data_IF_938610346051
#
_entry.id   IF_938610346051
#
_cell.length_a   1.000
_cell.length_b   1.000
_cell.length_c   1.000
_cell.angle_alpha   90.00
_cell.angle_beta   90.00
_cell.angle_gamma   90.00
#
_symmetry.space_group_name_H-M   'P 1'
#
loop_
_entity.id
_entity.type
_entity.pdbx_description
1 polymer ?
#
# COMPACT_ATOMS: atom_id res chain seq x y z
N UNK A 1 3.18 -1.54 25.44
CA UNK A 1 3.89 -0.43 25.25
C UNK A 1 3.83 0.24 23.97
N UNK A 2 3.05 1.40 23.45
CA UNK A 2 2.47 1.16 21.81
C UNK A 2 4.04 1.66 21.01
N UNK A 3 4.66 0.89 19.97
CA UNK A 3 5.81 1.33 19.66
C UNK A 3 5.81 2.39 18.39
N UNK A 4 4.65 2.59 17.82
CA UNK A 4 4.13 3.34 16.47
C UNK A 4 2.86 4.21 16.57
N UNK A 5 3.11 4.57 18.37
CA UNK A 5 2.53 5.99 18.25
C UNK A 5 2.97 7.24 17.81
N UNK A 6 2.04 7.56 17.20
CA UNK A 6 1.97 8.66 16.15
C UNK A 6 2.90 8.70 14.65
N UNK A 7 3.17 6.96 14.55
CA UNK A 7 3.32 7.24 13.03
C UNK A 7 2.01 6.70 12.19
N UNK A 8 2.26 6.90 10.83
CA UNK A 8 1.60 6.51 10.40
C UNK A 8 2.05 5.37 8.86
N UNK A 9 1.19 4.21 8.56
CA UNK A 9 1.49 3.75 8.01
C UNK A 9 1.12 2.58 6.62
N UNK A 10 1.09 2.92 5.45
CA UNK A 10 0.70 2.61 3.94
C UNK A 10 0.83 1.52 3.92
N UNK A 11 0.10 0.92 3.59
CA UNK A 11 -0.04 -1.16 2.82
C UNK A 11 -0.66 -1.02 1.90
N UNK A 12 -0.16 -1.70 0.87
CA UNK A 12 -0.44 -2.10 -0.16
C UNK A 12 -0.71 -3.53 -0.60
N UNK A 13 -1.94 -3.77 -0.94
CA UNK A 13 -2.55 -5.25 -1.38
C UNK A 13 -2.96 -5.69 0.08
N UNK A 14 -3.73 -4.62 1.38
CA UNK A 14 -4.12 -5.01 2.44
C UNK A 14 -5.79 -5.21 2.75
N UNK A 15 -6.01 -5.57 1.98
CA UNK A 15 -7.72 -6.14 1.80
C UNK A 15 -8.09 -7.50 2.81
N UNK A 16 -6.54 -8.39 2.30
CA UNK A 16 -6.10 -9.67 2.83
C UNK A 16 -5.09 -10.35 2.78
N UNK A 17 -4.98 -11.70 3.91
CA UNK A 17 -4.05 -12.02 3.90
C UNK A 17 -2.95 -11.47 4.93
N UNK A 18 -1.76 -11.53 4.43
CA UNK A 18 -0.74 -11.09 4.70
C UNK A 18 -0.70 -9.46 5.23
N UNK A 19 -1.08 -8.43 4.02
CA UNK A 19 -1.35 -7.22 3.95
C UNK A 19 -2.41 -6.79 5.15
N UNK A 20 -3.39 -7.50 5.34
CA UNK A 20 -4.42 -7.57 6.57
C UNK A 20 -3.77 -7.68 8.31
N UNK A 21 -2.96 -8.79 8.24
CA UNK A 21 -2.19 -8.94 9.12
C UNK A 21 -1.48 -7.94 9.21
N UNK A 22 -0.42 -7.37 8.42
CA UNK A 22 0.40 -6.37 9.00
C UNK A 22 -0.46 -4.95 9.49
N UNK A 23 -1.61 -4.85 9.01
CA UNK A 23 -2.72 -3.45 8.97
C UNK A 23 -2.86 -3.56 10.54
N UNK A 24 -3.20 -4.87 11.11
CA UNK A 24 -3.74 -5.11 12.15
C UNK A 24 -3.08 -5.27 13.59
N UNK A 25 -1.63 -5.78 13.02
CA UNK A 25 -0.25 -5.91 13.99
C UNK A 25 0.54 -4.20 13.79
N UNK A 26 0.32 -3.39 13.35
CA UNK A 26 0.93 -1.97 13.43
C UNK A 26 -0.28 -1.10 13.71
N UNK A 27 -1.74 -0.93 13.86
CA UNK A 27 -2.44 -0.67 14.83
C UNK A 27 -2.58 -0.89 16.05
N UNK A 28 -2.31 -2.48 16.24
CA UNK A 28 -1.91 -2.53 17.45
C UNK A 28 -0.94 -2.21 18.78
N UNK A 29 -0.07 -1.59 17.83
CA UNK A 29 1.41 -1.00 17.78
C UNK A 29 1.47 0.14 17.91
N UNK A 30 0.15 0.53 17.76
CA UNK A 30 -0.39 2.34 17.99
C UNK A 30 -0.21 3.46 16.55
N UNK A 31 -0.12 2.64 15.71
CA UNK A 31 -0.26 2.88 14.12
C UNK A 31 -1.14 3.82 13.62
N UNK A 32 -1.29 4.81 12.74
CA UNK A 32 -2.43 4.93 12.09
C UNK A 32 -2.27 4.44 10.38
N UNK A 33 -2.80 3.83 10.06
CA UNK A 33 -3.09 3.19 8.75
C UNK A 33 -3.66 3.17 7.65
N UNK A 34 -3.26 3.37 6.29
CA UNK A 34 -4.04 3.36 4.96
C UNK A 34 -3.80 1.96 4.42
N UNK A 35 -4.80 1.62 4.65
CA UNK A 35 -5.33 0.26 3.96
C UNK A 35 -5.69 0.27 2.54
N UNK A 36 -4.49 -0.10 1.71
CA UNK A 36 -4.18 -0.16 -0.07
C UNK A 36 -4.95 -0.90 -0.29
N UNK A 37 -5.94 -1.52 -0.99
CA UNK A 37 -6.33 -2.47 -1.80
C UNK A 37 -7.13 -2.49 -3.08
N UNK A 38 -6.90 -2.61 -4.68
CA UNK A 38 -8.06 -2.22 -5.31
C UNK A 38 -8.91 -3.49 -5.31
N UNK A 39 -9.29 -3.84 -4.34
CA UNK A 39 -10.34 -4.76 -4.25
C UNK A 39 -10.90 -6.09 -4.88
N UNK A 40 -9.94 -6.73 -5.78
CA UNK A 40 -9.82 -7.44 -6.88
C UNK A 40 -9.46 -8.95 -6.31
N UNK A 41 -9.68 -9.83 -6.72
CA UNK A 41 -9.46 -11.23 -6.85
C UNK A 41 -7.88 -11.28 -6.70
N UNK A 42 -6.95 -12.89 -6.35
CA UNK A 42 -5.73 -12.98 -6.40
C UNK A 42 -4.69 -13.00 -7.91
N UNK A 43 -5.77 -12.89 -8.92
CA UNK A 43 -5.67 -12.95 -10.00
C UNK A 43 -5.58 -11.46 -10.67
N UNK A 44 -5.77 -10.28 -10.10
CA UNK A 44 -6.18 -9.11 -10.38
C UNK A 44 -7.26 -8.85 -11.03
N UNK A 45 -8.24 -9.81 -10.96
CA UNK A 45 -9.85 -9.44 -11.64
C UNK A 45 -10.95 -8.96 -10.60
N UNK A 46 -11.73 -8.52 -10.96
CA UNK A 46 -12.84 -7.77 -9.44
C UNK A 46 -12.78 -7.03 -9.15
N UNK A 47 -13.50 -5.88 -8.19
CA UNK A 47 -13.69 -5.15 -7.33
C UNK A 47 -14.38 -5.25 -6.11
N UNK A 48 -14.18 -4.81 -5.07
CA UNK A 48 -14.55 -5.07 -3.79
C UNK A 48 -13.69 -4.21 -2.69
N UNK A 49 -14.52 -4.09 -2.12
CA UNK A 49 -14.33 -2.91 -0.73
C UNK A 49 -13.33 -3.68 0.44
N UNK A 50 -12.64 -4.58 0.33
CA UNK A 50 -12.10 -5.57 1.15
C UNK A 50 -11.50 -4.58 2.05
N UNK A 51 -10.60 -3.55 1.28
CA UNK A 51 -10.34 -2.33 2.13
C UNK A 51 -11.09 -1.82 3.47
N UNK A 52 -12.02 -1.92 3.61
CA UNK A 52 -13.34 -1.29 4.55
C UNK A 52 -13.64 -2.03 5.75
N UNK A 53 -13.43 -3.47 5.57
CA UNK A 53 -13.90 -4.57 6.25
C UNK A 53 -12.26 -4.19 7.45
N UNK A 54 -11.23 -4.55 6.66
CA UNK A 54 -9.75 -4.46 6.86
C UNK A 54 -9.83 -2.90 8.37
N UNK A 55 -10.59 -2.08 8.04
CA UNK A 55 -10.54 -0.58 8.34
C UNK A 55 -11.39 -0.48 9.38
N UNK A 56 -12.71 -0.99 9.21
CA UNK A 56 -13.33 -1.34 10.15
C UNK A 56 -12.92 -2.83 11.84
N UNK A 57 -12.25 -3.20 10.93
CA UNK A 57 -11.28 -3.72 12.32
C UNK A 57 -10.41 -3.43 13.39
N UNK A 58 -9.52 -2.19 12.28
CA UNK A 58 -8.64 -1.54 13.17
C UNK A 58 -9.37 -0.66 14.25
N UNK A 59 -10.34 0.32 13.61
CA UNK A 59 -11.40 1.17 14.51
C UNK A 59 -11.83 0.07 16.03
N UNK A 60 -12.00 -1.44 15.66
CA UNK A 60 -12.42 -1.84 16.96
C UNK A 60 -11.42 -1.75 17.84
N UNK A 61 -10.06 -1.68 17.49
CA UNK A 61 -8.54 -2.09 17.96
C UNK A 61 -8.86 -0.61 18.89
N UNK A 62 -9.30 0.55 19.05
CA UNK A 62 -9.54 1.98 18.98
C UNK A 62 -7.84 2.25 18.50
N UNK A 63 -8.15 2.33 16.95
CA UNK A 63 -7.00 2.98 16.10
C UNK A 63 -7.40 3.62 14.98
N UNK A 64 -6.78 4.59 14.31
CA UNK A 64 -7.37 4.93 12.91
C UNK A 64 -6.76 4.84 12.24
N UNK A 65 -7.70 4.47 11.01
CA UNK A 65 -7.38 3.91 9.31
C UNK A 65 -8.37 4.23 8.50
N UNK A 66 -8.05 4.54 7.38
CA UNK A 66 -8.68 4.84 6.07
C UNK A 66 -8.38 3.74 4.66
N UNK A 67 -9.78 3.92 3.84
CA UNK A 67 -9.27 2.84 2.87
C UNK A 67 -8.49 3.90 1.91
N UNK A 68 -7.67 3.22 0.70
CA UNK A 68 -7.80 3.85 -0.15
C UNK A 68 -7.71 2.53 -1.36
N UNK A 69 -8.41 2.69 -2.78
CA UNK A 69 -8.80 1.69 -3.54
C UNK A 69 -7.70 1.98 -4.62
N UNK A 70 -6.94 3.06 -4.92
CA UNK A 70 -5.78 3.16 -6.13
C UNK A 70 -5.20 1.73 -6.49
N UNK A 71 -4.84 1.56 -7.62
CA UNK A 71 -3.79 0.88 -8.55
C UNK A 71 -2.66 1.04 -8.26
N UNK A 72 -1.50 0.41 -7.38
CA UNK A 72 0.02 0.61 -7.80
C UNK A 72 0.58 0.79 -8.74
N UNK A 73 -0.12 0.12 -9.77
CA UNK A 73 0.37 -0.53 -11.35
C UNK A 73 0.85 1.52 -11.79
N UNK A 74 -0.29 2.43 -11.29
CA UNK A 74 0.06 3.35 -12.02
C UNK A 74 0.91 4.61 -11.31
N UNK A 75 0.89 5.27 -11.79
CA UNK A 75 1.84 6.48 -11.32
C UNK A 75 1.31 7.60 -10.77
N UNK A 76 -0.31 7.35 -10.93
CA UNK A 76 -0.89 8.59 -10.38
C UNK A 76 -1.50 7.58 -9.09
N UNK A 77 -1.78 6.61 -9.08
CA UNK A 77 -2.48 5.71 -8.56
C UNK A 77 -1.68 5.74 -6.97
N UNK A 78 -0.13 5.77 -6.93
CA UNK A 78 0.99 5.93 -6.02
C UNK A 78 1.13 6.86 -5.80
N UNK A 79 0.86 8.09 -6.04
CA UNK A 79 0.83 9.30 -6.05
C UNK A 79 -0.75 9.21 -4.57
N UNK A 80 -1.69 9.03 -5.19
CA UNK A 80 -2.77 9.05 -4.77
C UNK A 80 -3.06 8.09 -3.34
N UNK A 81 -2.29 6.70 -3.62
CA UNK A 81 -2.15 6.59 -2.14
C UNK A 81 -1.57 7.08 -0.87
N UNK A 82 -0.72 8.00 -1.25
CA UNK A 82 0.41 9.22 -0.91
C UNK A 82 -0.54 9.97 -0.41
N UNK A 83 -1.12 10.87 -1.00
CA UNK A 83 -2.01 11.66 -0.78
C UNK A 83 -2.95 11.47 0.21
N UNK A 84 -2.90 10.09 0.08
CA UNK A 84 -4.31 9.64 1.35
C UNK A 84 -3.94 9.48 2.94
N UNK A 85 -2.67 9.39 2.62
CA UNK A 85 -1.74 9.07 4.08
C UNK A 85 -1.60 11.12 4.57
N UNK A 86 -1.33 11.70 2.99
CA UNK A 86 -1.01 12.87 4.05
C UNK A 86 -2.59 13.74 4.26
N UNK A 87 -3.32 13.65 3.76
CA UNK A 87 -4.89 14.06 3.61
C UNK A 87 -5.49 14.14 4.82
N UNK A 88 -5.41 12.90 5.44
CA UNK A 88 -5.95 11.78 6.76
C UNK A 88 -5.71 12.21 7.88
N UNK A 89 -4.04 12.18 8.10
CA UNK A 89 -3.39 11.62 8.80
C UNK A 89 -1.86 12.99 8.81
N UNK A 90 -1.53 13.79 8.07
CA UNK A 90 -0.74 14.54 7.86
C UNK A 90 0.97 14.26 7.75
N UNK A 91 1.19 12.97 7.49
CA UNK A 91 2.21 12.40 7.10
C UNK A 91 2.05 10.81 6.41
N UNK A 92 3.19 10.55 5.83
CA UNK A 92 3.38 9.00 5.66
C UNK A 92 5.18 8.82 6.06
N UNK A 93 5.17 7.44 7.48
CA UNK A 93 6.51 7.35 7.94
C UNK A 93 6.45 5.79 7.29
N UNK A 94 5.94 4.94 7.54
CA UNK A 94 5.89 3.86 7.29
C UNK A 94 5.61 3.31 5.75
N UNK A 95 5.93 2.77 4.62
CA UNK A 95 5.65 1.74 3.88
C UNK A 95 5.97 0.59 3.35
N UNK A 96 5.05 -0.35 3.19
CA UNK A 96 4.87 -1.88 3.29
C UNK A 96 4.47 -1.80 1.49
N UNK A 97 5.10 -2.48 0.51
CA UNK A 97 4.85 -3.11 -0.51
C UNK A 97 4.54 -4.43 -0.31
N UNK A 98 3.26 -4.45 -0.28
CA UNK A 98 2.96 -6.10 -0.32
C UNK A 98 2.23 -6.30 -1.17
N UNK A 99 1.37 -5.08 -2.16
CA UNK A 99 0.38 -5.91 -3.09
C UNK A 99 1.07 -7.02 -4.34
N UNK A 100 0.56 -7.71 -4.61
CA UNK A 100 0.88 -8.89 -5.77
C UNK A 100 -0.32 -9.05 -6.19
N UNK A 101 0.10 -9.97 -7.34
CA UNK A 101 -1.03 -10.95 -8.17
C UNK A 101 -0.25 -12.04 -8.81
N UNK A 102 -0.96 -12.86 -9.24
CA UNK A 102 -0.08 -14.61 -9.33
C UNK A 102 -0.92 -14.49 -10.94
N UNK A 103 0.33 -15.18 -11.78
CA UNK A 103 0.18 -15.17 -13.38
C UNK A 103 1.07 -16.52 -13.31
N UNK A 104 0.48 -17.38 -12.62
CA UNK A 104 1.28 -19.22 -12.64
C UNK A 104 1.20 -19.83 -14.36
N UNK A 105 2.14 -19.98 -14.65
CA UNK A 105 2.02 -20.05 -16.04
C UNK A 105 3.83 -20.69 -16.70
N UNK A 106 3.50 -21.74 -17.40
CA UNK A 106 4.83 -22.28 -17.92
C UNK A 106 5.39 -21.13 -18.92
N UNK A 107 6.85 -20.71 -19.01
CA UNK A 107 7.12 -19.40 -19.87
C UNK A 107 6.00 -19.77 -21.40
N UNK A 108 6.40 -21.09 -22.01
CA UNK A 108 5.92 -20.93 -23.72
C UNK A 108 4.25 -20.96 -23.56
N UNK A 109 3.36 -20.96 -22.68
CA UNK A 109 2.19 -20.91 -22.59
C UNK A 109 1.95 -19.74 -21.99
N UNK A 110 2.73 -18.72 -21.04
CA UNK A 110 2.33 -17.11 -21.01
C UNK A 110 2.31 -16.63 -22.21
N UNK A 111 1.04 -15.82 -21.83
CA UNK A 111 0.73 -14.43 -22.89
C UNK A 111 1.46 -13.43 -21.90
N UNK A 112 1.71 -12.12 -23.07
CA UNK A 112 2.49 -11.03 -22.42
C UNK A 112 2.00 -10.15 -21.40
N UNK A 113 0.50 -10.41 -21.34
CA UNK A 113 -0.64 -9.81 -20.56
C UNK A 113 -0.58 -10.53 -19.42
N UNK A 114 -0.09 -11.73 -19.06
CA UNK A 114 0.42 -12.24 -17.75
C UNK A 114 1.66 -12.03 -17.71
N UNK A 115 2.88 -12.01 -18.37
CA UNK A 115 4.22 -10.66 -18.18
C UNK A 115 3.46 -9.60 -17.62
N UNK A 116 3.30 -9.09 -18.22
CA UNK A 116 3.02 -7.29 -18.07
C UNK A 116 2.33 -7.10 -16.90
N UNK A 117 1.10 -7.67 -16.39
CA UNK A 117 0.33 -7.44 -15.10
C UNK A 117 1.73 -7.88 -13.69
N UNK A 118 2.43 -8.96 -13.73
CA UNK A 118 3.38 -9.12 -13.05
C UNK A 118 4.60 -7.94 -12.83
N UNK A 119 5.01 -7.68 -13.91
CA UNK A 119 5.93 -6.53 -14.14
C UNK A 119 5.72 -5.24 -13.49
N UNK A 120 4.32 -4.88 -13.78
CA UNK A 120 3.19 -3.95 -13.37
C UNK A 120 3.24 -3.41 -11.95
N UNK A 121 2.78 -4.59 -11.17
CA UNK A 121 2.04 -4.99 -9.96
C UNK A 121 3.32 -4.80 -8.74
N UNK A 122 4.75 -5.99 -9.27
CA UNK A 122 5.37 -6.19 -8.38
C UNK A 122 6.75 -5.36 -8.73
N UNK A 123 6.76 -4.94 -10.11
CA UNK A 123 8.49 -4.39 -10.21
C UNK A 123 7.77 -2.95 -9.83
N UNK A 124 6.92 -2.35 -11.11
CA UNK A 124 6.43 -0.76 -11.30
C UNK A 124 5.34 -0.16 -10.11
N UNK A 125 4.87 -1.05 -9.23
CA UNK A 125 4.42 -0.61 -8.35
C UNK A 125 5.08 -0.21 -7.15
N UNK A 126 5.95 -0.89 -6.84
CA UNK A 126 6.99 -0.45 -5.40
C UNK A 126 7.80 1.10 -6.36
N UNK A 127 7.78 0.99 -7.51
CA UNK A 127 8.59 2.21 -7.75
C UNK A 127 7.46 3.40 -7.06
N UNK A 128 6.45 3.39 -8.05
CA UNK A 128 5.07 4.22 -7.76
C UNK A 128 5.05 4.66 -6.58
N UNK A 129 4.77 3.46 -5.30
CA UNK A 129 4.53 3.81 -4.18
C UNK A 129 5.63 4.37 -3.42
N UNK A 130 7.13 4.13 -4.02
CA UNK A 130 8.26 4.59 -2.66
C UNK A 130 8.26 5.71 -3.49
N UNK A 131 8.02 6.20 -4.62
CA UNK A 131 8.39 7.69 -5.05
C UNK A 131 8.22 8.58 -4.46
N UNK A 132 6.77 9.01 -4.23
CA UNK A 132 6.04 10.10 -3.17
C UNK A 132 6.29 10.26 -2.22
N UNK A 133 6.70 8.49 -1.25
CA UNK A 133 7.20 8.45 0.18
C UNK A 133 8.63 8.58 0.24
N UNK A 134 9.50 8.42 -0.38
CA UNK A 134 11.01 8.89 -0.55
C UNK A 134 11.16 10.44 -0.61
N UNK A 135 10.18 11.20 -1.80
CA UNK A 135 10.52 12.69 -1.15
C UNK A 135 10.35 13.25 0.22
N UNK A 136 9.52 12.72 0.94
CA UNK A 136 9.34 13.27 1.49
C UNK A 136 10.63 12.94 3.06
N UNK A 137 10.91 11.98 2.72
CA UNK A 137 11.90 10.91 4.13
C UNK A 137 13.23 11.41 3.46
N UNK A 138 13.59 12.31 2.15
CA UNK A 138 14.92 12.86 1.87
C UNK A 138 14.82 14.51 1.88
N UNK A 139 14.06 15.33 2.20
CA UNK A 139 14.23 16.01 2.11
C UNK A 139 14.79 16.81 3.91
N UNK A 140 15.85 16.09 4.11
CA UNK A 140 17.13 16.62 4.52
C UNK A 140 17.63 18.38 3.51
N UNK A 141 17.96 19.55 4.64
CA UNK A 141 18.09 20.55 3.69
C UNK A 141 19.78 19.96 3.22
N UNK A 142 19.28 19.45 1.89
CA UNK A 142 20.93 19.10 0.89
C UNK A 142 21.39 20.42 0.69
N UNK A 143 22.10 21.15 1.16
CA UNK A 143 22.95 22.12 0.37
C UNK A 143 23.16 21.74 -0.69
N UNK A 144 23.01 22.53 -1.86
CA UNK A 144 23.36 22.00 -3.12
C UNK A 144 24.75 21.61 -3.08
N UNK A 145 25.52 20.55 -3.71
CA UNK A 145 26.68 20.30 -3.74
C UNK A 145 26.77 21.29 -4.96
N UNK A 146 27.65 22.61 -5.04
CA UNK A 146 28.50 23.22 -6.33
C UNK A 146 29.07 22.51 -6.61
#
# INVERSE_FOLDING_TARGET
MARLKDKVAIITGAGRGIGREICLYLASEGAKIVVNDLGGDRDGSGEGKIADQVVEEIHALDSDAVANYDSVGTVEGGQNIFDTAIKSFGRADILVNNAGVLRDRTLYNMEESDWDIIMEVHLKGHYNCTRPVSYTHLTLPTTPYV
#
